data_IF_241218429438
#
_entry.id   IF_241218429438
#
_cell.length_a   1.000
_cell.length_b   1.000
_cell.length_c   1.000
_cell.angle_alpha   90.00
_cell.angle_beta   90.00
_cell.angle_gamma   90.00
#
_symmetry.space_group_name_H-M   'P 1'
#
loop_
_entity.id
_entity.type
_entity.pdbx_description
1 polymer ?
#
# COMPACT_ATOMS: atom_id res chain seq x y z
N UNK A 1 -19.46 0.07 10.73
CA UNK A 1 -18.76 0.23 11.64
C UNK A 1 -17.99 -0.73 11.06
N UNK A 2 -16.04 -0.38 11.29
CA UNK A 2 -14.99 -1.48 11.01
C UNK A 2 -15.06 -2.19 12.10
N UNK A 3 -14.63 -3.17 11.88
CA UNK A 3 -14.32 -4.68 12.50
C UNK A 3 -13.17 -4.25 13.15
N UNK A 4 -12.17 -4.33 12.94
CA UNK A 4 -10.72 -4.15 13.09
C UNK A 4 -10.19 -5.38 12.55
N UNK A 5 -11.20 -6.79 11.20
CA UNK A 5 -10.49 -8.05 11.25
C UNK A 5 -9.59 -7.48 9.81
N UNK A 6 -8.88 -8.72 9.85
CA UNK A 6 -7.72 -8.78 8.87
C UNK A 6 -8.58 -10.27 7.78
N UNK A 7 -9.51 -9.52 7.05
CA UNK A 7 -9.86 -10.18 6.04
C UNK A 7 -8.81 -10.95 5.01
N UNK A 8 -7.68 -10.26 4.30
CA UNK A 8 -6.58 -11.34 3.54
C UNK A 8 -5.35 -10.40 4.26
N UNK A 9 -4.27 -11.34 4.18
CA UNK A 9 -2.81 -10.84 4.52
C UNK A 9 -2.03 -10.47 3.12
N UNK A 10 -1.27 -9.27 2.96
CA UNK A 10 -0.34 -9.40 2.03
C UNK A 10 0.68 -10.53 2.29
N UNK A 11 0.74 -10.55 0.27
CA UNK A 11 2.23 -11.65 0.40
C UNK A 11 3.31 -10.47 -0.09
N UNK A 12 4.27 -10.28 0.45
CA UNK A 12 5.62 -9.07 -0.23
C UNK A 12 6.56 -9.99 -0.35
N UNK A 13 6.83 -11.37 0.13
CA UNK A 13 8.23 -12.01 0.17
C UNK A 13 8.71 -11.58 -0.93
N UNK A 14 8.83 -11.55 -2.28
CA UNK A 14 10.09 -10.89 -3.22
C UNK A 14 10.30 -9.75 -2.99
N UNK A 15 9.36 -8.92 -2.18
CA UNK A 15 9.85 -7.83 -1.91
C UNK A 15 10.65 -7.74 -1.00
N UNK A 16 10.55 -8.01 -0.18
CA UNK A 16 11.34 -8.21 0.58
C UNK A 16 12.87 -8.60 0.89
N UNK A 17 12.66 -9.96 -0.08
CA UNK A 17 14.23 -10.60 -0.50
C UNK A 17 14.84 -9.83 -1.36
N UNK A 18 14.36 -8.90 -1.95
CA UNK A 18 14.81 -7.64 -2.85
C UNK A 18 15.92 -6.74 -2.21
N UNK A 19 14.79 -6.22 -1.00
CA UNK A 19 15.31 -5.16 -0.12
C UNK A 19 16.31 -5.93 0.92
N UNK A 20 16.41 -6.96 1.40
CA UNK A 20 17.15 -7.57 1.75
C UNK A 20 18.37 -7.92 1.27
N UNK A 21 18.33 -8.35 0.32
CA UNK A 21 19.61 -8.27 -0.97
C UNK A 21 20.91 -6.99 -0.78
N UNK A 22 19.48 -5.51 -0.99
CA UNK A 22 20.03 -4.46 -0.62
C UNK A 22 20.77 -4.13 0.25
N UNK A 23 21.03 -4.57 1.22
CA UNK A 23 21.00 -3.89 2.91
C UNK A 23 22.37 -4.59 3.05
N UNK A 24 23.16 -5.39 1.94
CA UNK A 24 24.61 -6.12 2.40
C UNK A 24 25.78 -4.70 2.14
N UNK A 25 25.84 -4.48 3.14
CA UNK A 25 27.33 -3.50 3.21
C UNK A 25 27.01 -2.17 3.00
N UNK A 26 25.82 -1.83 2.65
CA UNK A 26 25.81 -0.45 2.49
C UNK A 26 25.46 0.54 3.01
N UNK A 27 26.62 1.50 3.58
CA UNK A 27 26.19 2.83 4.16
C UNK A 27 25.04 3.74 3.20
N UNK A 28 23.73 4.26 4.15
CA UNK A 28 23.00 5.02 3.02
C UNK A 28 22.64 5.93 3.68
N UNK A 29 21.93 7.00 3.02
CA UNK A 29 21.91 8.29 3.46
C UNK A 29 19.91 8.34 4.71
N UNK A 30 19.11 7.77 4.26
CA UNK A 30 18.41 7.42 4.71
C UNK A 30 18.03 5.88 5.13
N UNK A 31 17.29 5.99 6.24
CA UNK A 31 16.36 4.28 6.05
C UNK A 31 14.87 4.33 5.99
N UNK A 32 14.70 3.57 4.71
CA UNK A 32 13.60 3.22 4.63
C UNK A 32 13.07 1.66 5.71
N UNK A 33 11.71 1.59 5.93
CA UNK A 33 11.21 1.14 6.60
C UNK A 33 9.93 -0.07 5.57
N UNK A 34 10.01 -1.24 5.82
CA UNK A 34 9.11 -2.08 4.66
C UNK A 34 8.46 -2.94 5.85
N UNK A 35 7.55 -3.52 5.69
CA UNK A 35 7.32 -4.76 6.76
C UNK A 35 8.24 -5.71 6.46
N UNK A 36 9.07 -6.24 8.20
CA UNK A 36 10.19 -7.22 8.66
C UNK A 36 11.14 -6.67 8.02
N UNK A 37 11.79 -5.47 7.23
CA UNK A 37 12.73 -5.06 7.33
C UNK A 37 13.07 -3.84 7.04
N UNK A 38 13.84 -3.41 7.70
CA UNK A 38 14.28 -2.01 7.28
C UNK A 38 15.95 -1.62 6.46
N UNK A 39 15.83 -0.92 5.60
CA UNK A 39 17.08 -0.85 4.87
C UNK A 39 17.60 0.48 4.75
N UNK A 40 18.79 0.64 4.63
CA UNK A 40 19.51 1.99 4.43
C UNK A 40 20.36 2.12 3.27
N UNK A 41 19.54 3.41 2.51
CA UNK A 41 19.87 3.61 0.98
C UNK A 41 19.71 5.13 0.90
N UNK A 42 20.87 5.25 -0.57
CA UNK A 42 20.69 6.67 -1.01
C UNK A 42 19.98 6.83 -2.15
N UNK A 43 18.89 7.79 -2.15
CA UNK A 43 17.89 8.10 -3.43
C UNK A 43 19.22 8.65 -4.53
N UNK A 44 18.59 8.39 -5.82
CA UNK A 44 19.61 9.34 -6.72
C UNK A 44 18.63 10.76 -6.87
N UNK A 45 19.28 11.59 -7.80
CA UNK A 45 18.17 13.29 -7.59
C UNK A 45 17.14 12.78 -8.61
N UNK A 46 16.78 11.98 -9.69
CA UNK A 46 15.90 11.78 -10.45
C UNK A 46 14.53 11.11 -9.17
N UNK A 47 14.96 10.22 -8.39
CA UNK A 47 14.23 9.60 -7.38
C UNK A 47 13.69 10.46 -6.36
N UNK A 48 14.19 11.63 -5.93
CA UNK A 48 13.76 12.24 -5.24
C UNK A 48 12.88 13.75 -5.87
N UNK A 49 13.20 13.86 -6.84
CA UNK A 49 12.46 14.33 -8.11
C UNK A 49 11.21 13.97 -8.15
N UNK A 50 11.07 12.73 -8.64
CA UNK A 50 9.65 11.75 -8.60
C UNK A 50 9.26 11.55 -7.60
N UNK A 51 9.63 11.28 -6.14
CA UNK A 51 9.09 11.40 -5.20
C UNK A 51 8.24 12.17 -4.33
N UNK A 52 8.72 13.77 -4.81
CA UNK A 52 7.87 14.83 -4.60
C UNK A 52 6.75 14.87 -5.37
N UNK A 53 6.69 14.58 -6.67
CA UNK A 53 5.41 14.92 -7.11
C UNK A 53 4.58 12.89 -6.98
N UNK A 54 5.01 12.36 -6.58
CA UNK A 54 4.18 11.28 -6.05
C UNK A 54 4.00 11.70 -4.72
N UNK A 55 4.02 12.25 -3.70
CA UNK A 55 3.67 13.01 -2.64
C UNK A 55 2.52 13.45 -2.88
N UNK A 56 2.78 14.71 -3.52
CA UNK A 56 2.37 15.72 -3.72
C UNK A 56 0.77 15.54 -4.60
N UNK A 57 0.75 14.61 -5.62
CA UNK A 57 -0.20 13.47 -6.09
C UNK A 57 -0.89 12.62 -5.25
N UNK A 58 -0.47 12.13 -4.49
CA UNK A 58 -0.99 10.76 -3.65
C UNK A 58 -1.58 11.41 -2.55
N UNK A 59 -1.20 12.64 -2.12
CA UNK A 59 -1.64 12.67 -0.14
C UNK A 59 -3.42 13.33 -0.81
N UNK A 60 -3.76 13.84 -1.53
CA UNK A 60 -5.33 14.28 -1.53
C UNK A 60 -6.41 13.68 -2.04
N UNK A 61 -5.44 12.00 -2.52
CA UNK A 61 -6.70 11.10 -3.29
C UNK A 61 -7.80 10.47 -2.18
N UNK A 62 -8.89 10.37 -2.88
CA UNK A 62 -9.97 10.36 -1.71
C UNK A 62 -10.18 8.98 -1.08
N UNK A 63 -9.72 7.88 -1.75
CA UNK A 63 -9.38 6.54 -1.59
C UNK A 63 -8.68 6.59 -0.13
N UNK A 64 -7.60 8.03 -0.03
CA UNK A 64 -6.83 7.63 1.32
C UNK A 64 -7.72 8.24 2.65
N UNK A 65 -8.75 9.21 2.18
CA UNK A 65 -9.50 10.17 3.10
C UNK A 65 -11.08 9.79 3.22
N UNK A 66 -11.75 9.35 2.45
CA UNK A 66 -13.03 8.84 1.96
C UNK A 66 -13.77 7.96 3.15
N UNK A 67 -14.78 8.28 3.91
CA UNK A 67 -15.15 7.52 4.85
C UNK A 67 -16.65 7.13 3.95
N UNK A 68 -16.40 5.44 3.84
CA UNK A 68 -17.55 4.96 2.68
C UNK A 68 -18.67 4.65 3.80
N UNK A 69 -19.38 5.34 3.12
CA UNK A 69 -20.81 5.15 3.78
C UNK A 69 -22.11 3.98 2.76
N UNK A 70 -21.79 4.08 1.47
CA UNK A 70 -22.87 3.58 0.50
C UNK A 70 -22.05 2.92 -0.89
N UNK A 71 -22.36 2.09 -1.09
CA UNK A 71 -22.28 1.37 -2.29
C UNK A 71 -21.37 1.96 -3.76
N UNK A 72 -21.95 3.44 -3.47
CA UNK A 72 -21.73 4.19 -4.64
C UNK A 72 -20.15 5.17 -4.47
N UNK A 73 -20.18 5.43 -2.39
CA UNK A 73 -18.81 5.60 -2.32
C UNK A 73 -17.43 4.16 -2.93
N UNK A 74 -17.79 3.12 -2.61
CA UNK A 74 -17.42 1.64 -2.94
C UNK A 74 -16.75 1.96 -4.10
N UNK A 75 -17.63 2.17 -5.25
CA UNK A 75 -17.31 2.37 -6.72
C UNK A 75 -16.61 3.31 -7.03
N UNK A 76 -16.77 4.67 -6.27
CA UNK A 76 -15.81 5.73 -6.36
C UNK A 76 -14.49 5.70 -5.93
N UNK A 77 -14.16 4.91 -4.85
CA UNK A 77 -12.91 4.60 -3.97
C UNK A 77 -11.96 3.48 -4.80
N UNK A 78 -12.78 2.70 -5.39
CA UNK A 78 -12.30 1.36 -7.03
C UNK A 78 -11.97 1.87 -7.78
N UNK A 79 -12.66 3.10 -8.21
CA UNK A 79 -12.10 3.86 -9.52
C UNK A 79 -11.11 4.77 -9.17
N UNK A 80 -10.85 5.10 -7.83
CA UNK A 80 -9.72 5.90 -7.63
C UNK A 80 -8.30 5.32 -7.14
N UNK A 81 -8.54 4.02 -6.68
CA UNK A 81 -7.88 2.91 -6.68
C UNK A 81 -6.87 2.75 -8.18
N UNK A 82 -8.25 2.47 -8.70
CA UNK A 82 -7.45 2.33 -10.64
C UNK A 82 -6.68 3.78 -10.68
N UNK A 83 -7.33 4.66 -10.85
CA UNK A 83 -6.33 6.04 -11.09
C UNK A 83 -4.91 6.05 -10.10
N UNK A 84 -5.05 5.63 -9.42
CA UNK A 84 -3.77 5.22 -8.38
C UNK A 84 -2.56 4.63 -9.12
N UNK A 85 -3.56 2.95 -9.53
CA UNK A 85 -2.24 2.53 -10.30
C UNK A 85 -2.34 2.56 -11.45
N UNK A 86 -2.68 3.26 -11.74
CA UNK A 86 -2.26 3.72 -13.20
C UNK A 86 -0.94 4.62 -13.02
N UNK A 87 -1.12 5.44 -12.15
CA UNK A 87 -0.12 6.45 -11.91
C UNK A 87 0.97 6.04 -11.23
N UNK A 88 1.04 4.91 -10.64
CA UNK A 88 2.12 3.97 -10.04
C UNK A 88 2.86 3.80 -11.21
N UNK A 89 2.30 3.15 -12.29
CA UNK A 89 3.10 2.43 -13.41
C UNK A 89 3.37 3.36 -14.02
N UNK A 90 2.99 4.35 -14.69
CA UNK A 90 3.43 5.15 -14.84
C UNK A 90 4.53 5.46 -14.52
N UNK A 91 4.68 5.79 -13.25
CA UNK A 91 6.07 6.03 -12.61
C UNK A 91 7.51 5.11 -12.40
N UNK A 92 6.62 3.98 -12.28
CA UNK A 92 7.38 2.90 -12.53
C UNK A 92 8.41 2.91 -14.35
N UNK A 93 7.67 3.56 -15.17
CA UNK A 93 8.62 3.51 -16.11
C UNK A 93 9.05 4.31 -15.98
N UNK A 94 9.02 5.98 -15.46
CA UNK A 94 10.10 6.80 -15.56
C UNK A 94 11.26 6.23 -14.75
N UNK A 95 11.10 5.22 -14.24
CA UNK A 95 12.39 4.75 -12.76
C UNK A 95 12.95 3.37 -13.94
N UNK A 96 11.99 3.08 -15.12
CA UNK A 96 13.06 1.52 -15.59
C UNK A 96 14.46 1.58 -15.78
N UNK A 97 15.07 2.56 -15.80
CA UNK A 97 16.38 2.30 -15.63
C UNK A 97 17.10 2.29 -14.20
N UNK A 98 16.33 2.71 -13.40
CA UNK A 98 16.62 2.33 -11.64
C UNK A 98 15.44 1.43 -11.01
N UNK A 99 15.95 0.40 -11.41
CA UNK A 99 14.28 -0.55 -10.90
C UNK A 99 15.10 -1.55 -9.81
N UNK A 100 16.37 -1.10 -9.33
CA UNK A 100 16.83 -1.49 -8.26
C UNK A 100 16.81 -0.58 -6.85
N UNK A 101 16.34 0.99 -7.47
CA UNK A 101 16.26 2.01 -6.68
C UNK A 101 15.26 1.88 -5.79
N UNK A 102 15.30 2.64 -4.13
CA UNK A 102 14.32 2.80 -3.24
C UNK A 102 13.07 3.18 -3.39
N UNK A 103 13.38 4.10 -4.46
CA UNK A 103 11.64 4.54 -5.04
C UNK A 103 11.06 4.16 -5.89
N UNK A 104 11.51 2.93 -6.45
CA UNK A 104 10.91 1.64 -7.47
C UNK A 104 10.52 0.58 -6.43
N UNK A 105 11.29 0.13 -5.38
CA UNK A 105 10.80 -0.73 -4.39
C UNK A 105 9.54 -0.46 -3.45
N UNK A 106 9.50 1.13 -3.05
CA UNK A 106 7.97 1.40 -2.55
C UNK A 106 7.12 1.83 -3.36
N UNK A 107 7.08 2.02 -4.83
CA UNK A 107 6.13 1.90 -5.58
C UNK A 107 5.41 0.24 -6.34
N UNK A 108 6.62 -0.53 -6.21
CA UNK A 108 6.32 -1.94 -6.65
C UNK A 108 5.21 -1.99 -5.46
N UNK A 109 6.10 -1.93 -3.94
CA UNK A 109 5.10 -2.26 -2.57
C UNK A 109 3.66 -1.59 -2.98
N UNK A 110 3.50 -0.26 -3.13
CA UNK A 110 2.08 -0.33 -3.48
C UNK A 110 1.20 -1.25 -4.51
N UNK A 111 1.67 -1.11 -5.73
CA UNK A 111 1.18 -1.94 -6.60
C UNK A 111 0.78 -3.36 -6.96
N UNK A 112 2.00 -3.70 -5.08
CA UNK A 112 1.29 -4.97 -5.23
C UNK A 112 0.34 -5.15 -3.54
N UNK A 113 0.26 -4.05 -3.13
CA UNK A 113 -1.01 -4.00 -2.20
C UNK A 113 -2.19 -3.84 -3.04
N UNK A 114 -2.50 -3.00 -3.62
CA UNK A 114 -3.76 -2.63 -5.18
C UNK A 114 -4.14 -4.13 -5.98
N UNK A 115 -3.21 -4.62 -6.39
CA UNK A 115 -2.89 -5.68 -7.06
C UNK A 115 -3.83 -7.30 -6.15
N UNK A 116 -3.11 -6.99 -4.95
CA UNK A 116 -3.73 -8.22 -3.77
C UNK A 116 -5.69 -7.94 -3.30
N UNK A 117 -5.56 -6.73 -3.26
CA UNK A 117 -6.82 -6.11 -3.04
C UNK A 117 -7.85 -6.36 -3.78
N UNK A 118 -7.56 -5.74 -5.05
CA UNK A 118 -8.12 -6.09 -6.24
C UNK A 118 -8.99 -7.23 -6.36
N UNK A 119 -7.77 -8.45 -6.19
CA UNK A 119 -7.80 -9.80 -6.08
C UNK A 119 -8.68 -9.81 -5.03
N UNK A 120 -8.43 -9.92 -3.96
CA UNK A 120 -9.60 -9.92 -2.73
C UNK A 120 -10.91 -9.34 -2.55
N UNK A 121 -11.19 -8.26 -3.18
CA UNK A 121 -12.32 -7.43 -3.59
C UNK A 121 -12.92 -8.59 -4.91
N UNK A 122 -12.58 -8.82 -6.11
CA UNK A 122 -13.01 -9.61 -7.09
C UNK A 122 -13.39 -11.45 -6.88
N UNK A 123 -13.00 -11.78 -5.37
CA UNK A 123 -13.04 -12.67 -4.63
C UNK A 123 -14.49 -12.56 -3.63
N UNK A 124 -14.53 -11.77 -3.40
CA UNK A 124 -15.51 -10.79 -2.26
C UNK A 124 -17.49 -11.03 -3.66
N UNK A 125 -16.96 -11.07 -4.68
CA UNK A 125 -18.47 -10.99 -5.39
C UNK A 125 -18.60 -12.01 -6.00
N UNK A 126 -18.54 -13.36 -5.40
CA UNK A 126 -18.71 -14.58 -6.25
C UNK A 126 -20.03 -15.32 -5.66
N UNK A 127 -21.34 -13.96 -4.88
CA UNK A 127 -22.72 -14.43 -4.56
C UNK A 127 -23.63 -13.08 -5.18
N UNK A 128 -24.03 -13.04 -6.56
CA UNK A 128 -25.08 -12.90 -7.04
C UNK A 128 -26.27 -12.57 -6.63
N UNK A 129 -26.73 -13.85 -5.57
CA UNK A 129 -28.25 -13.83 -5.16
C UNK A 129 -28.66 -12.97 -4.06
N UNK A 130 -27.73 -12.17 -3.56
CA UNK A 130 -28.12 -11.66 -2.16
C UNK A 130 -29.54 -10.93 -2.53
N UNK A 131 -30.58 -10.83 -1.41
CA UNK A 131 -31.65 -9.69 -1.35
C UNK A 131 -31.05 -8.41 -0.84
N UNK A 132 -31.57 -7.52 -1.43
CA UNK A 132 -31.42 -6.06 -0.78
C UNK A 132 -31.70 -5.72 0.61
N UNK A 133 -30.94 -4.97 0.64
CA UNK A 133 -30.93 -5.00 2.54
C UNK A 133 -31.93 -3.43 2.85
N UNK A 134 -32.73 -4.52 4.03
CA UNK A 134 -34.37 -3.72 4.57
C UNK A 134 -34.48 -2.23 5.32
N UNK A 135 -32.89 -1.57 5.52
CA UNK A 135 -33.00 -0.34 6.08
C UNK A 135 -32.07 0.38 4.76
N UNK A 136 -31.04 0.34 4.04
CA UNK A 136 -30.79 1.11 3.37
C UNK A 136 -30.86 0.50 1.86
N UNK A 137 -31.78 1.10 1.33
CA UNK A 137 -32.14 1.01 -0.27
C UNK A 137 -30.92 1.11 -1.00
N UNK A 138 -29.84 2.04 -1.13
CA UNK A 138 -28.59 2.03 -1.89
C UNK A 138 -27.31 0.89 -1.56
N UNK A 139 -27.73 -0.09 -1.06
CA UNK A 139 -26.94 -1.38 -0.69
C UNK A 139 -27.48 -2.54 -1.83
N UNK A 140 -26.83 -3.32 -2.50
CA UNK A 140 -27.11 -3.93 -3.16
C UNK A 140 -26.03 -5.37 -3.04
N UNK A 141 -24.50 -5.07 -2.50
CA UNK A 141 -24.30 -5.99 -1.93
C UNK A 141 -24.52 -6.67 -0.35
N UNK A 142 -24.59 -7.79 0.23
CA UNK A 142 -24.70 -8.66 1.30
C UNK A 142 -23.50 -7.58 2.64
N UNK A 143 -24.38 -7.93 3.72
CA UNK A 143 -23.94 -7.15 4.60
C UNK A 143 -22.41 -7.76 4.80
N UNK A 144 -22.36 -9.07 5.25
CA UNK A 144 -20.80 -10.07 5.67
C UNK A 144 -19.73 -9.33 4.29
N UNK A 145 -20.19 -9.16 2.93
CA UNK A 145 -19.08 -9.03 1.78
C UNK A 145 -18.95 -7.51 1.91
N UNK A 146 -19.75 -6.68 2.35
CA UNK A 146 -19.49 -5.44 2.41
C UNK A 146 -18.46 -5.12 3.66
N UNK A 147 -18.71 -5.47 5.10
CA UNK A 147 -17.89 -5.18 6.22
C UNK A 147 -16.49 -6.11 5.44
N UNK A 148 -16.45 -7.16 4.60
CA UNK A 148 -15.02 -7.73 4.63
C UNK A 148 -14.38 -6.41 3.62
N UNK A 149 -15.10 -6.02 2.22
CA UNK A 149 -14.64 -4.86 1.54
C UNK A 149 -14.12 -3.83 2.45
N UNK A 150 -14.76 -3.38 3.31
CA UNK A 150 -14.13 -2.34 4.34
C UNK A 150 -13.21 -2.28 5.16
N UNK A 151 -12.84 -3.91 5.63
CA UNK A 151 -11.70 -4.20 6.48
C UNK A 151 -10.53 -4.25 5.55
N UNK A 152 -10.48 -4.73 4.43
CA UNK A 152 -9.90 -4.66 3.41
C UNK A 152 -9.07 -3.21 2.58
N UNK A 153 -10.11 -2.43 2.73
CA UNK A 153 -9.88 -1.28 2.12
C UNK A 153 -9.27 -0.76 3.51
N UNK A 154 -9.78 -0.85 4.88
CA UNK A 154 -8.48 -0.19 5.87
C UNK A 154 -7.33 -0.68 5.71
N UNK A 155 -7.14 -1.95 5.76
CA UNK A 155 -5.41 -2.39 5.90
C UNK A 155 -4.84 -2.15 4.49
N UNK A 156 -5.28 -2.27 3.35
CA UNK A 156 -4.80 -1.38 2.06
C UNK A 156 -4.59 0.22 2.35
N UNK A 157 -5.57 0.88 2.67
CA UNK A 157 -5.00 2.17 3.19
C UNK A 157 -4.19 2.74 4.13
N UNK A 158 -4.25 1.70 5.25
CA UNK A 158 -2.74 1.32 6.05
C UNK A 158 -1.25 1.07 5.59
N UNK A 159 -1.86 0.12 4.41
CA UNK A 159 -0.38 0.12 3.51
C UNK A 159 0.22 1.11 2.60
N UNK A 160 -0.48 1.73 1.81
CA UNK A 160 -0.47 2.94 0.96
C UNK A 160 0.13 4.08 2.01
N UNK A 161 -0.50 4.15 3.33
CA UNK A 161 0.16 5.60 3.34
C UNK A 161 1.37 5.29 4.26
N UNK A 162 1.50 3.95 4.63
CA UNK A 162 2.93 3.79 5.01
C UNK A 162 3.84 3.72 3.92
N UNK A 163 3.88 3.37 2.97
CA UNK A 163 4.30 3.81 1.69
C UNK A 163 4.76 4.95 1.17
N UNK A 164 3.67 6.07 1.19
CA UNK A 164 3.99 7.29 0.98
C UNK A 164 4.46 7.81 2.25
N UNK A 165 4.51 7.86 3.21
CA UNK A 165 5.25 8.36 4.31
C UNK A 165 6.38 7.90 4.38
N UNK A 166 7.05 6.37 3.64
CA UNK A 166 8.49 6.57 3.79
C UNK A 166 8.91 7.24 1.89
N UNK A 167 7.58 7.43 1.21
CA UNK A 167 8.10 8.27 -0.34
C UNK A 167 8.29 9.16 0.29
N UNK A 168 7.59 10.27 1.22
CA UNK A 168 7.67 11.62 1.91
C UNK A 168 9.70 11.50 2.36
N UNK A 169 10.01 10.57 3.16
CA UNK A 169 11.19 10.65 3.86
C UNK A 169 12.04 10.46 1.97
N UNK A 170 12.05 9.67 1.58
CA UNK A 170 12.93 9.73 0.03
C UNK A 170 13.09 11.40 -0.51
N UNK A 171 11.57 11.84 -0.46
CA UNK A 171 11.33 12.70 -1.09
C UNK A 171 12.04 14.19 -0.35
N UNK A 172 12.40 13.91 1.10
CA UNK A 172 12.98 15.21 1.78
C UNK A 172 12.19 15.85 2.38
N UNK A 173 10.70 15.19 2.44
CA UNK A 173 9.67 16.07 2.73
C UNK A 173 8.67 15.73 4.28
N UNK A 174 8.41 16.58 5.13
CA UNK A 174 8.10 16.32 6.31
C UNK A 174 6.68 15.16 6.20
N UNK A 175 6.83 14.52 6.92
CA UNK A 175 5.88 13.10 6.99
C UNK A 175 4.24 13.94 7.26
N UNK A 176 4.46 14.42 8.19
CA UNK A 176 3.34 15.34 9.02
C UNK A 176 2.68 15.87 9.28
N UNK A 177 3.03 16.93 7.97
CA UNK A 177 2.18 18.01 8.09
C UNK A 177 1.54 18.02 6.25
N UNK A 178 1.79 16.93 5.80
CA UNK A 178 1.44 16.96 4.55
C UNK A 178 -0.15 16.14 4.35
N UNK A 179 -0.66 16.04 5.75
CA UNK A 179 -2.39 15.78 5.82
C UNK A 179 -2.52 14.24 5.22
N UNK A 180 -1.83 13.16 5.01
CA UNK A 180 -1.44 11.85 4.30
C UNK A 180 -2.23 11.33 5.13
N UNK A 181 -1.72 11.12 6.34
CA UNK A 181 -2.90 9.87 6.99
C UNK A 181 -2.63 10.16 8.63
N UNK A 182 -3.05 10.75 9.09
CA UNK A 182 -3.07 10.82 10.73
C UNK A 182 -3.66 9.99 10.86
N UNK A 183 -4.24 9.27 10.78
CA UNK A 183 -5.10 7.87 11.25
C UNK A 183 -4.25 6.98 10.79
N UNK A 184 -3.23 6.68 10.05
CA UNK A 184 -2.51 5.47 9.72
C UNK A 184 -0.77 6.02 10.35
N UNK A 185 -0.18 6.88 11.06
CA UNK A 185 0.71 6.95 11.69
C UNK A 185 1.29 5.60 12.63
N UNK A 186 2.69 5.40 12.63
CA UNK A 186 3.02 4.54 13.47
C UNK A 186 3.62 3.10 12.96
N UNK A 187 3.82 2.31 13.23
CA UNK A 187 4.81 0.83 12.78
C UNK A 187 3.64 0.34 11.82
N UNK A 188 4.33 -0.96 10.54
CA UNK A 188 3.23 -1.65 10.13
C UNK A 188 3.21 -2.53 10.86
N UNK A 189 1.77 -2.67 10.96
CA UNK A 189 0.92 -3.74 11.31
C UNK A 189 1.04 -5.05 10.31
N UNK A 190 2.02 -5.68 11.43
CA UNK A 190 2.60 -6.98 10.75
C UNK A 190 1.46 -8.30 10.40
N UNK A 191 0.98 -8.22 11.44
CA UNK A 191 -0.51 -9.16 11.53
C UNK A 191 -1.00 -9.18 9.87
N UNK A 192 -1.09 -8.11 9.40
CA UNK A 192 -1.45 -7.64 7.85
C UNK A 192 -1.08 -8.38 6.72
N UNK A 193 0.45 -9.05 6.90
CA UNK A 193 1.51 -9.54 6.12
C UNK A 193 1.59 -10.85 6.22
N UNK A 194 2.13 -11.87 5.45
CA UNK A 194 2.52 -13.13 5.37
C UNK A 194 4.00 -12.51 6.22
N UNK A 195 4.39 -13.66 6.82
CA UNK A 195 5.81 -13.20 7.50
C UNK A 195 7.10 -14.27 5.98
N UNK A 196 7.78 -13.41 5.51
CA UNK A 196 8.56 -13.93 4.46
C UNK A 196 9.97 -15.10 5.13
N UNK A 197 10.31 -15.95 4.56
CA UNK A 197 11.09 -16.89 4.68
C UNK A 197 12.41 -16.10 5.74
N UNK A 198 13.12 -16.96 6.51
CA UNK A 198 14.07 -16.31 7.51
C UNK A 198 15.11 -16.12 6.21
N UNK A 199 15.98 -15.71 6.47
CA UNK A 199 17.69 -15.50 5.39
C UNK A 199 18.45 -16.97 5.91
N UNK A 200 18.32 -17.74 5.33
CA UNK A 200 19.71 -18.81 5.91
C UNK A 200 20.90 -18.12 5.59
N UNK A 201 21.51 -18.08 6.80
CA UNK A 201 22.71 -17.55 7.32
C UNK A 201 23.76 -18.32 5.92
N UNK A 202 24.97 -17.33 6.08
CA UNK A 202 26.09 -17.96 5.06
C UNK A 202 26.45 -18.86 5.93
N UNK A 203 26.88 -19.94 5.30
CA UNK A 203 27.44 -21.00 5.85
C UNK A 203 29.04 -20.51 6.14
N UNK A 204 28.82 -20.33 8.39
CA UNK A 204 30.40 -19.74 8.70
C UNK A 204 31.57 -20.07 8.39
N UNK A 205 32.31 -19.52 7.90
CA UNK A 205 33.90 -19.62 7.55
C UNK A 205 34.50 -20.29 8.98
#
# INVERSE_FOLDING_TARGET
MRSGDIPFKFDLNDLVARARRQVAGRIGDITLNLPFVSIAVSPQDRELRLAREIVLRLRDRRVLSAWECCDDCIDKALASLKEIRQFIVDKEIELADLQDGPLFLLLDAMAAGIRQFMTFEELLRREDSAPPHPRFEDFHRPADVRQGYFDGLEILRGHLSRCIGQIAVVAGMPARDNGICANYEGPWQLEAYKEPPKLIAPPGK
#
